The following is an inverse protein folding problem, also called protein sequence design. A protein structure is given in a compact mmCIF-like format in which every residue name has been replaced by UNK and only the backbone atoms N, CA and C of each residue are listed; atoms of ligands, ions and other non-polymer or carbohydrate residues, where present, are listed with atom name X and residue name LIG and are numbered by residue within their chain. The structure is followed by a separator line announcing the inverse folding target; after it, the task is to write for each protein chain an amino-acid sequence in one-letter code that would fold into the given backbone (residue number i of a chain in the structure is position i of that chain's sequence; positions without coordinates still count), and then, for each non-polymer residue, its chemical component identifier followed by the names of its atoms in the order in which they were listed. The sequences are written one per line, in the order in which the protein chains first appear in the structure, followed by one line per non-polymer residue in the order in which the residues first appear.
data_IF_043884213467
#
_entry.id   IF_043884213467
#
_cell.length_a   1.000
_cell.length_b   1.000
_cell.length_c   1.000
_cell.angle_alpha   90.00
_cell.angle_beta   90.00
_cell.angle_gamma   90.00
#
_symmetry.space_group_name_H-M   'P 1'
#
loop_
_entity.id
_entity.type
_entity.pdbx_description
1 polymer ?
#
# COMPACT_ATOMS: atom_id res chain seq x y z
N UNK A 1 -13.97 7.48 -29.07
CA UNK A 1 -13.83 8.17 -27.26
C UNK A 1 -12.58 7.69 -27.38
N UNK A 2 -11.93 9.02 -26.32
CA UNK A 2 -10.93 9.36 -25.66
C UNK A 2 -10.68 8.38 -24.79
N UNK A 3 -10.14 6.97 -24.31
CA UNK A 3 -10.48 5.80 -23.12
C UNK A 3 -10.12 6.55 -21.98
N UNK A 4 -9.54 7.71 -21.72
CA UNK A 4 -9.45 8.13 -20.51
C UNK A 4 -10.59 8.95 -19.82
N UNK A 5 -11.29 9.22 -21.13
CA UNK A 5 -12.78 9.37 -20.20
C UNK A 5 -13.61 8.54 -20.07
N UNK A 6 -13.51 7.26 -20.51
CA UNK A 6 -14.39 6.26 -19.64
C UNK A 6 -13.85 5.54 -18.30
N UNK A 7 -12.54 5.54 -18.03
CA UNK A 7 -12.13 5.44 -17.10
C UNK A 7 -12.22 6.45 -15.74
N UNK A 8 -12.08 7.77 -16.76
CA UNK A 8 -12.65 9.11 -15.41
C UNK A 8 -14.12 8.87 -14.65
N UNK A 9 -14.98 8.58 -15.97
CA UNK A 9 -16.32 8.63 -15.51
C UNK A 9 -17.00 7.15 -14.80
N UNK A 10 -15.63 6.30 -15.00
CA UNK A 10 -15.95 4.94 -13.68
C UNK A 10 -15.51 5.29 -12.30
N UNK A 11 -13.94 5.72 -12.38
CA UNK A 11 -13.45 6.52 -11.31
C UNK A 11 -14.78 7.65 -10.14
N UNK A 12 -14.94 8.39 -11.03
CA UNK A 12 -16.16 9.21 -10.49
C UNK A 12 -17.37 8.69 -10.06
N UNK A 13 -18.19 7.91 -10.67
CA UNK A 13 -19.42 7.06 -10.14
C UNK A 13 -18.78 6.42 -8.69
N UNK A 14 -17.22 5.19 -9.15
CA UNK A 14 -17.51 4.41 -8.08
C UNK A 14 -17.25 5.59 -7.00
N UNK A 15 -16.86 6.80 -6.67
CA UNK A 15 -16.30 7.74 -5.63
C UNK A 15 -17.77 8.35 -5.36
N UNK A 16 -18.48 8.63 -6.21
CA UNK A 16 -19.94 9.27 -6.00
C UNK A 16 -20.82 8.08 -4.89
N UNK A 17 -20.75 6.84 -5.46
CA UNK A 17 -21.32 5.80 -4.63
C UNK A 17 -20.71 5.49 -2.99
N UNK A 18 -19.86 5.45 -3.30
CA UNK A 18 -18.49 5.20 -1.70
C UNK A 18 -18.78 6.89 -1.21
N UNK A 19 -19.36 7.77 -1.41
CA UNK A 19 -19.66 9.21 -0.75
C UNK A 19 -20.90 9.17 -0.14
N UNK A 20 -21.50 9.16 -1.33
CA UNK A 20 -23.02 9.16 -0.77
C UNK A 20 -23.56 7.80 0.15
N UNK A 21 -22.73 6.70 -0.39
CA UNK A 21 -23.30 5.62 0.72
C UNK A 21 -22.82 6.21 1.96
N UNK A 22 -21.70 6.97 2.71
CA UNK A 22 -21.11 7.05 4.00
C UNK A 22 -22.16 8.29 4.35
N UNK A 23 -21.96 9.31 3.28
CA UNK A 23 -23.73 10.51 3.32
C UNK A 23 -25.04 10.32 3.43
N UNK A 24 -25.30 9.10 2.97
CA UNK A 24 -26.60 8.46 3.33
C UNK A 24 -26.50 7.66 4.64
N UNK A 25 -25.69 7.02 5.11
CA UNK A 25 -25.81 6.27 6.29
C UNK A 25 -25.54 7.57 7.22
N UNK A 26 -24.78 8.65 7.54
CA UNK A 26 -25.03 9.26 8.03
C UNK A 26 -25.87 10.33 8.51
N UNK A 27 -26.96 10.17 7.32
CA UNK A 27 -28.07 11.13 7.31
C UNK A 27 -29.30 9.98 8.20
N UNK A 28 -29.12 9.11 7.93
CA UNK A 28 -30.59 8.26 7.76
C UNK A 28 -30.21 7.45 9.37
N UNK A 29 -29.09 7.72 9.83
CA UNK A 29 -28.36 6.45 11.24
C UNK A 29 -29.27 7.31 12.11
N UNK A 30 -29.38 6.51 13.30
CA UNK A 30 -29.94 7.30 14.42
C UNK A 30 -29.21 7.48 15.58
N UNK A 31 -29.48 8.98 15.91
CA UNK A 31 -27.64 9.70 15.77
C UNK A 31 -27.40 9.66 17.58
N UNK A 32 -27.59 8.49 18.04
CA UNK A 32 -27.82 7.99 19.37
C UNK A 32 -26.13 7.86 19.75
N UNK A 33 -25.28 8.96 19.90
CA UNK A 33 -24.09 9.13 20.60
C UNK A 33 -23.88 8.66 22.34
N UNK A 34 -23.48 7.92 22.83
CA UNK A 34 -23.25 7.76 24.02
C UNK A 34 -21.90 7.92 24.62
N UNK A 35 -21.06 8.46 25.67
CA UNK A 35 -19.83 8.49 25.56
C UNK A 35 -19.11 7.01 25.40
N UNK A 36 -19.80 6.06 26.27
CA UNK A 36 -19.60 4.46 25.96
C UNK A 36 -19.56 4.70 24.73
N UNK A 37 -20.36 4.24 23.42
CA UNK A 37 -20.10 4.09 22.49
C UNK A 37 -19.36 4.29 21.62
N UNK A 38 -18.86 5.69 22.25
CA UNK A 38 -17.59 6.71 21.13
C UNK A 38 -16.25 6.33 21.84
N UNK A 39 -16.48 5.26 23.17
CA UNK A 39 -14.93 5.07 23.70
C UNK A 39 -14.03 4.14 22.81
N UNK A 40 -12.97 4.05 22.83
CA UNK A 40 -12.00 3.27 22.40
C UNK A 40 -12.46 1.69 22.87
N UNK A 41 -12.32 0.44 21.75
CA UNK A 41 -12.85 -0.45 22.89
C UNK A 41 -11.93 -1.13 23.78
N UNK A 42 -11.64 -1.71 24.73
CA UNK A 42 -11.31 -2.28 25.48
C UNK A 42 -11.57 -3.14 26.61
N UNK A 43 -13.08 -3.86 26.28
CA UNK A 43 -13.64 -4.64 26.90
C UNK A 43 -14.28 -4.63 28.34
N UNK A 44 -14.64 -3.26 28.28
CA UNK A 44 -15.26 -2.12 29.54
C UNK A 44 -14.23 -1.88 30.93
N UNK A 45 -12.51 -1.87 30.38
CA UNK A 45 -11.52 -1.24 30.50
C UNK A 45 -11.64 0.11 29.85
N UNK A 46 -11.37 1.35 30.96
CA UNK A 46 -10.96 2.73 30.11
C UNK A 46 -10.17 2.28 29.41
N UNK A 47 -10.02 2.87 27.93
CA UNK A 47 -9.11 2.28 27.13
C UNK A 47 -7.67 3.23 27.55
N UNK A 48 -6.24 2.41 27.56
CA UNK A 48 -5.17 2.64 27.76
C UNK A 48 -5.25 3.89 26.77
N UNK A 49 -4.56 4.89 27.22
CA UNK A 49 -4.32 6.51 26.57
C UNK A 49 -3.64 5.87 25.09
N UNK A 50 -4.02 6.07 23.97
CA UNK A 50 -3.34 6.08 22.88
C UNK A 50 -1.68 6.21 22.72
N UNK A 51 -1.12 5.40 23.04
CA UNK A 51 0.21 5.45 23.15
C UNK A 51 0.76 6.65 23.03
N UNK A 52 0.60 7.73 23.63
CA UNK A 52 1.15 9.14 23.87
C UNK A 52 2.23 9.06 24.89
N UNK A 53 2.54 8.36 25.72
CA UNK A 53 3.34 7.92 26.83
C UNK A 53 3.95 6.84 26.65
N UNK A 54 4.11 5.66 25.88
CA UNK A 54 4.26 4.59 26.07
C UNK A 54 4.94 3.77 24.36
N UNK A 55 6.08 4.36 23.76
CA UNK A 55 6.51 3.52 22.72
C UNK A 55 6.75 3.93 21.10
N UNK A 56 7.76 3.81 20.79
CA UNK A 56 7.39 4.18 19.23
C UNK A 56 7.29 2.81 18.67
N UNK A 57 6.29 2.93 17.83
CA UNK A 57 6.26 2.14 16.94
C UNK A 57 7.58 1.44 16.35
N UNK A 58 7.12 -0.24 16.05
CA UNK A 58 8.31 -1.31 15.71
C UNK A 58 8.79 -0.54 14.53
N UNK A 59 9.89 -0.51 14.31
CA UNK A 59 11.04 -0.07 13.26
C UNK A 59 10.68 -0.61 11.65
N UNK A 60 10.53 -2.69 11.85
CA UNK A 60 10.43 -3.25 11.18
C UNK A 60 9.18 -2.74 9.82
N UNK A 61 8.57 -1.52 10.34
CA UNK A 61 6.74 -0.87 9.84
C UNK A 61 7.51 -0.07 8.27
N UNK A 62 8.80 0.83 8.80
CA UNK A 62 9.62 1.35 7.86
C UNK A 62 10.63 0.37 7.00
N UNK A 63 11.20 -0.53 7.52
CA UNK A 63 12.10 -1.34 6.49
C UNK A 63 11.54 -1.97 5.73
N UNK A 64 10.16 -2.44 5.73
CA UNK A 64 9.20 -2.81 4.74
C UNK A 64 8.76 -1.82 3.53
N UNK A 65 8.54 -0.81 4.29
CA UNK A 65 7.59 -0.03 3.39
C UNK A 65 9.26 0.60 2.65
N UNK A 66 10.24 0.97 2.67
CA UNK A 66 11.38 1.40 2.41
C UNK A 66 11.42 0.23 1.35
N UNK A 67 11.91 -0.92 1.70
CA UNK A 67 12.27 -2.33 0.67
C UNK A 67 10.64 -2.10 -0.73
N UNK A 68 9.22 -1.67 -0.08
CA UNK A 68 8.57 -1.71 -0.96
C UNK A 68 8.94 -0.84 -2.14
N UNK A 69 9.36 0.40 -1.62
CA UNK A 69 9.46 1.46 -2.64
C UNK A 69 10.66 1.40 -3.48
N UNK A 70 11.58 0.75 -2.65
CA UNK A 70 13.03 0.60 -3.87
C UNK A 70 12.44 -0.62 -4.77
N UNK A 71 11.71 -1.69 -4.92
CA UNK A 71 11.12 -3.00 -5.63
C UNK A 71 9.78 -1.92 -6.33
N UNK A 72 9.16 -1.35 -6.14
CA UNK A 72 8.28 -0.74 -6.98
C UNK A 72 8.85 0.69 -8.00
N UNK A 73 10.25 1.03 -7.49
CA UNK A 73 11.37 1.46 -8.81
C UNK A 73 11.36 0.20 -9.83
N UNK A 74 11.49 -0.61 -9.55
CA UNK A 74 12.45 -1.90 -9.94
C UNK A 74 11.17 -2.16 -11.03
N UNK A 75 9.88 -2.03 -10.43
CA UNK A 75 9.06 -2.93 -11.64
C UNK A 75 9.05 -1.71 -12.51
N UNK A 76 9.04 -0.45 -11.92
CA UNK A 76 8.91 0.99 -12.75
C UNK A 76 9.34 0.58 -14.44
N UNK A 77 11.14 0.19 -13.76
CA UNK A 77 12.26 0.13 -14.66
C UNK A 77 11.63 -1.17 -15.60
N UNK A 78 11.06 -2.27 -15.04
CA UNK A 78 10.47 -3.21 -16.24
C UNK A 78 9.56 -2.97 -17.09
N UNK A 79 8.74 -1.51 -16.92
CA UNK A 79 7.29 -2.17 -17.82
C UNK A 79 7.84 -1.54 -19.05
N UNK A 80 8.78 -0.39 -19.89
CA UNK A 80 9.43 -0.11 -20.41
C UNK A 80 9.52 -1.51 -21.50
N UNK A 81 10.63 -2.04 -21.13
CA UNK A 81 10.87 -3.44 -20.97
C UNK A 81 10.04 -4.41 -21.58
N UNK A 82 9.08 -4.49 -21.08
CA UNK A 82 7.92 -5.44 -20.88
C UNK A 82 7.24 -4.72 -22.55
N UNK A 83 7.03 -3.89 -22.13
CA UNK A 83 6.48 -3.28 -23.84
C UNK A 83 7.03 -3.54 -24.82
N UNK A 84 8.25 -3.06 -24.83
CA UNK A 84 9.22 -3.10 -25.91
C UNK A 84 9.99 -4.45 -26.35
N UNK A 85 9.72 -5.35 -25.62
CA UNK A 85 10.06 -6.97 -25.47
C UNK A 85 10.01 -7.51 -27.29
N UNK A 86 9.15 -7.13 -27.83
CA UNK A 86 9.56 -7.58 -28.99
C UNK A 86 10.33 -7.23 -29.95
N UNK A 87 10.97 -5.62 -29.97
CA UNK A 87 11.91 -5.41 -30.44
C UNK A 87 13.01 -5.13 -29.95
N UNK A 88 13.57 -5.55 -28.79
CA UNK A 88 14.79 -5.83 -28.06
C UNK A 88 15.25 -7.21 -27.77
N UNK A 89 14.43 -7.94 -28.33
CA UNK A 89 14.31 -9.51 -28.42
C UNK A 89 15.54 -10.40 -26.77
N UNK A 90 16.13 -11.32 -27.69
CA UNK A 90 17.96 -12.18 -26.63
C UNK A 90 18.32 -10.52 -25.73
N UNK A 91 19.09 -9.77 -26.24
CA UNK A 91 19.29 -9.10 -25.79
C UNK A 91 18.94 -7.91 -24.65
N UNK A 92 17.38 -7.28 -25.10
CA UNK A 92 16.90 -7.15 -23.71
C UNK A 92 16.33 -7.98 -22.76
N UNK A 93 16.31 -8.98 -23.11
CA UNK A 93 16.10 -10.23 -22.67
C UNK A 93 17.54 -10.39 -21.04
N UNK A 94 18.28 -10.62 -21.47
CA UNK A 94 19.21 -10.60 -20.90
C UNK A 94 19.81 -9.40 -19.91
N UNK A 95 19.72 -8.15 -20.53
CA UNK A 95 19.63 -6.96 -20.13
C UNK A 95 18.69 -6.69 -18.67
N UNK A 96 17.48 -7.20 -18.84
CA UNK A 96 16.41 -7.22 -17.64
C UNK A 96 16.64 -8.76 -17.04
N UNK A 97 17.50 -9.45 -17.48
CA UNK A 97 17.70 -10.53 -16.40
C UNK A 97 18.98 -9.91 -15.26
N UNK A 98 19.80 -9.28 -15.97
CA UNK A 98 21.15 -9.21 -15.07
C UNK A 98 20.72 -8.01 -14.28
N UNK A 99 19.77 -6.69 -14.50
CA UNK A 99 19.11 -5.73 -13.66
C UNK A 99 18.25 -6.67 -12.58
N UNK A 100 17.30 -7.43 -12.60
CA UNK A 100 16.36 -8.26 -11.90
C UNK A 100 17.65 -9.05 -10.62
N UNK A 101 18.56 -9.58 -11.65
CA UNK A 101 19.95 -9.94 -10.89
C UNK A 101 20.40 -8.90 -9.76
N UNK A 102 20.95 -7.94 -10.25
CA UNK A 102 21.78 -6.69 -9.10
C UNK A 102 21.01 -6.35 -8.05
N UNK A 103 19.91 -6.30 -8.58
CA UNK A 103 18.93 -5.62 -7.57
C UNK A 103 18.06 -6.75 -6.35
N UNK A 104 17.89 -8.13 -7.13
CA UNK A 104 17.89 -9.31 -6.01
C UNK A 104 18.72 -9.13 -4.83
N UNK A 105 19.86 -9.36 -5.50
CA UNK A 105 21.00 -9.37 -4.31
C UNK A 105 21.19 -8.50 -2.97
N UNK A 106 20.67 -7.36 -2.71
CA UNK A 106 20.58 -6.11 -1.75
C UNK A 106 19.01 -6.71 -1.04
N UNK A 107 18.05 -7.39 -1.90
CA UNK A 107 17.30 -8.01 -1.18
C UNK A 107 17.13 -8.99 -0.68
N UNK A 108 18.34 -9.87 -1.03
CA UNK A 108 18.80 -11.21 -0.39
C UNK A 108 19.97 -11.06 0.68
N UNK A 109 20.36 -9.85 0.73
CA UNK A 109 21.15 -9.53 1.62
C UNK A 109 20.53 -8.72 2.99
N UNK A 110 19.26 -8.19 2.55
CA UNK A 110 18.32 -7.17 3.40
C UNK A 110 17.85 -8.35 4.32
N UNK A 111 17.24 -9.82 3.74
CA UNK A 111 16.46 -10.99 4.53
C UNK A 111 17.57 -11.46 5.23
N UNK A 112 18.62 -12.19 5.32
CA UNK A 112 19.88 -12.72 5.60
C UNK A 112 19.76 -11.93 6.95
N UNK A 113 19.63 -10.56 6.81
CA UNK A 113 20.27 -9.83 8.09
C UNK A 113 19.08 -9.52 9.08
N UNK A 114 18.22 -10.53 8.42
CA UNK A 114 16.69 -10.29 9.36
C UNK A 114 16.24 -8.43 9.36
N UNK A 115 16.16 -8.01 8.17
CA UNK A 115 15.21 -6.68 8.32
C UNK A 115 13.98 -6.84 8.07
N UNK A 116 13.33 -8.44 7.52
CA UNK A 116 12.11 -8.99 7.65
C UNK A 116 11.87 -9.87 9.11
N UNK A 117 12.06 -9.58 10.10
CA UNK A 117 11.96 -10.30 10.67
C UNK A 117 10.90 -9.47 11.75
N UNK A 118 10.03 -10.36 12.39
CA UNK A 118 8.39 -9.83 12.70
C UNK A 118 8.60 -9.83 14.35
N UNK A 119 9.45 -10.45 14.59
CA UNK A 119 9.29 -11.11 16.42
C UNK A 119 9.92 -10.21 17.36
#
# INVERSE_FOLDING_TARGET
MNPYASLLIMAGVALLVAVGGLALSAVISPGRRNRVKVANYECGIDPTPANTEHGRFPVSFYLVGMTFIIFDVEVVFLYPWATAFARLGFFGLSAALVFIALITVPYVLEWRRGGLDWD
#
